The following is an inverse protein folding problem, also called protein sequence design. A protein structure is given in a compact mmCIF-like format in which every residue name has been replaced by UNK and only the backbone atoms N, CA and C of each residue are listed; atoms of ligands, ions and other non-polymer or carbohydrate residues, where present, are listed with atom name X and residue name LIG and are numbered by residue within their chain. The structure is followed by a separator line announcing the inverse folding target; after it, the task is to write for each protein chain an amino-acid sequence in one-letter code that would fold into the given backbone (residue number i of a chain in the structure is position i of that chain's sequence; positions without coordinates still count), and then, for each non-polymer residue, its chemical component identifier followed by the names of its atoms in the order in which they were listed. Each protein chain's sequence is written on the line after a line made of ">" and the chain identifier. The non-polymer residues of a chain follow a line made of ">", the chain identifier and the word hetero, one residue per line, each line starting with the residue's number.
data_IF_865717563011
#
_entry.id   IF_865717563011
#
_cell.length_a   1.000
_cell.length_b   1.000
_cell.length_c   1.000
_cell.angle_alpha   90.00
_cell.angle_beta   90.00
_cell.angle_gamma   90.00
#
_symmetry.space_group_name_H-M   'P 1'
#
loop_
_entity.id
_entity.type
_entity.pdbx_description
1 polymer ?
#
# COMPACT_ATOMS: atom_id res chain seq x y z
N UNK A 1 2.24 -0.71 -31.71
CA UNK A 1 3.14 -0.12 -31.21
C UNK A 1 3.95 1.01 -31.90
N UNK A 2 4.77 1.95 -31.98
CA UNK A 2 5.25 2.55 -32.72
C UNK A 2 6.62 2.26 -33.56
N UNK A 3 6.62 1.34 -33.06
CA UNK A 3 8.04 -0.28 -33.25
C UNK A 3 7.72 -0.32 -34.93
N UNK A 4 5.96 -0.42 -34.95
CA UNK A 4 5.83 -1.28 -36.16
C UNK A 4 5.37 -2.68 -36.42
N UNK A 5 6.02 -3.82 -34.77
CA UNK A 5 5.65 -4.62 -34.82
C UNK A 5 4.65 -4.99 -34.75
N UNK A 6 4.28 -6.28 -34.92
CA UNK A 6 2.56 -6.98 -34.66
C UNK A 6 2.78 -7.84 -33.63
N UNK A 7 2.31 -7.10 -32.38
CA UNK A 7 2.24 -7.88 -30.83
C UNK A 7 1.19 -9.16 -30.87
N UNK A 8 -0.09 -9.05 -31.90
CA UNK A 8 -1.56 -10.21 -32.13
C UNK A 8 -1.64 -10.16 -33.48
N UNK A 9 -2.52 -11.14 -33.80
CA UNK A 9 -3.43 -11.52 -34.57
C UNK A 9 -4.79 -11.14 -34.69
N UNK A 10 -4.92 -10.66 -35.85
CA UNK A 10 -6.64 -11.12 -35.62
C UNK A 10 -7.65 -12.26 -35.55
N UNK A 11 -8.86 -12.25 -34.19
CA UNK A 11 -8.63 -13.47 -33.87
C UNK A 11 -8.00 -14.17 -33.02
N UNK A 12 -7.05 -13.49 -32.52
CA UNK A 12 -5.99 -14.27 -31.44
C UNK A 12 -6.68 -14.25 -30.23
N UNK A 13 -7.03 -14.87 -29.11
CA UNK A 13 -7.28 -14.83 -27.79
C UNK A 13 -6.58 -14.34 -27.01
N UNK A 14 -7.34 -13.16 -26.03
CA UNK A 14 -5.90 -11.93 -25.67
C UNK A 14 -5.95 -12.75 -24.19
N UNK A 15 -4.62 -13.29 -23.81
CA UNK A 15 -4.40 -13.56 -22.53
C UNK A 15 -3.87 -12.51 -21.12
N UNK A 16 -3.68 -12.82 -20.29
CA UNK A 16 -3.57 -11.47 -19.18
C UNK A 16 -1.95 -11.55 -19.66
N UNK A 17 -1.28 -12.03 -20.30
CA UNK A 17 0.39 -11.73 -20.22
C UNK A 17 0.09 -11.04 -21.49
N UNK A 18 -0.51 -11.47 -23.02
CA UNK A 18 -0.43 -10.38 -24.05
C UNK A 18 -1.09 -9.53 -23.88
N UNK A 19 -1.94 -9.01 -22.74
CA UNK A 19 -2.89 -7.58 -22.23
C UNK A 19 -1.30 -6.97 -22.00
N UNK A 20 -1.20 -7.58 -20.89
CA UNK A 20 0.38 -6.34 -20.30
C UNK A 20 1.42 -6.39 -21.45
N UNK A 21 1.92 -7.23 -22.54
CA UNK A 21 2.81 -6.67 -23.20
C UNK A 21 2.36 -5.90 -24.28
N UNK A 22 0.93 -5.94 -24.76
CA UNK A 22 0.83 -4.80 -25.36
C UNK A 22 0.75 -3.23 -24.99
N UNK A 23 0.09 -3.42 -23.34
CA UNK A 23 0.04 -2.26 -22.64
C UNK A 23 1.52 -1.67 -22.43
N UNK A 24 2.37 -2.55 -21.70
CA UNK A 24 3.69 -2.03 -21.90
C UNK A 24 4.25 -1.76 -23.33
N UNK A 25 3.81 -1.69 -24.34
CA UNK A 25 4.42 -1.41 -25.42
C UNK A 25 3.42 -0.36 -25.67
N UNK A 26 3.56 0.71 -24.95
CA UNK A 26 2.43 2.00 -25.52
C UNK A 26 1.30 2.27 -26.27
N UNK A 27 0.88 0.63 -26.42
CA UNK A 27 -0.57 0.94 -27.25
C UNK A 27 -1.68 1.58 -26.88
N UNK A 28 -2.05 2.69 -27.46
CA UNK A 28 -3.37 3.71 -26.89
C UNK A 28 -4.90 3.03 -27.00
N UNK A 29 -4.56 2.15 -28.21
CA UNK A 29 -6.13 1.87 -28.43
C UNK A 29 -5.78 0.48 -28.65
N UNK A 30 -6.86 -0.12 -28.02
CA UNK A 30 -7.08 -1.54 -29.33
C UNK A 30 -8.40 -2.26 -29.38
N UNK A 31 -8.62 -2.87 -29.90
CA UNK A 31 -10.12 -3.22 -30.29
C UNK A 31 -10.12 -4.90 -30.38
N UNK A 32 -11.48 -5.44 -29.32
CA UNK A 32 -11.57 -6.35 -28.61
C UNK A 32 -12.87 -7.09 -29.31
N UNK A 33 -13.12 -8.25 -29.74
CA UNK A 33 -14.30 -8.77 -30.46
C UNK A 33 -14.53 -9.51 -29.13
N UNK A 34 -15.87 -9.02 -28.33
CA UNK A 34 -16.63 -9.43 -27.07
C UNK A 34 -17.67 -10.27 -27.89
N UNK A 35 -18.67 -11.27 -27.09
CA UNK A 35 -19.89 -11.62 -27.60
C UNK A 35 -21.34 -11.17 -28.32
N UNK A 36 -21.02 -9.29 -27.76
CA UNK A 36 -22.30 -8.37 -27.93
C UNK A 36 -21.33 -7.48 -29.16
N UNK A 37 -20.46 -7.73 -29.51
CA UNK A 37 -19.48 -7.33 -31.10
C UNK A 37 -18.46 -6.62 -30.65
N UNK A 38 -17.62 -5.85 -31.43
CA UNK A 38 -16.55 -5.25 -31.66
C UNK A 38 -16.56 -3.31 -30.01
N UNK A 39 -15.90 -3.95 -29.27
CA UNK A 39 -15.66 -2.84 -28.16
C UNK A 39 -13.76 -2.74 -28.58
N UNK A 40 -13.85 -1.25 -28.30
CA UNK A 40 -12.79 -0.17 -28.35
C UNK A 40 -12.29 -0.23 -26.95
N UNK A 41 -11.10 -0.67 -26.51
CA UNK A 41 -10.20 -0.34 -25.36
C UNK A 41 -9.16 0.57 -25.36
N UNK A 42 -9.37 1.81 -24.52
CA UNK A 42 -8.68 2.82 -24.69
C UNK A 42 -7.54 2.86 -23.02
N UNK A 43 -6.37 2.60 -23.82
CA UNK A 43 -4.76 3.03 -22.04
C UNK A 43 -5.31 4.38 -21.98
N UNK A 44 -4.68 4.64 -20.86
CA UNK A 44 -3.93 6.34 -20.41
C UNK A 44 -2.79 6.63 -21.15
N UNK A 45 -1.67 5.29 -21.93
CA UNK A 45 -0.60 5.44 -21.89
C UNK A 45 0.51 5.55 -20.96
N UNK A 46 0.46 5.15 -19.94
CA UNK A 46 1.15 5.45 -18.60
C UNK A 46 2.19 3.78 -19.33
N UNK A 47 3.53 4.06 -19.30
CA UNK A 47 4.53 2.71 -19.78
C UNK A 47 5.45 2.59 -18.51
N UNK A 48 5.94 1.78 -18.17
CA UNK A 48 6.98 1.27 -17.72
C UNK A 48 8.49 1.95 -18.75
N UNK A 49 8.96 2.79 -18.31
CA UNK A 49 10.43 3.34 -18.61
C UNK A 49 11.46 2.38 -18.82
N UNK A 50 12.08 1.36 -17.98
CA UNK A 50 12.82 0.55 -17.90
C UNK A 50 12.45 -0.46 -19.46
N UNK A 51 11.54 -0.65 -19.95
CA UNK A 51 11.36 -1.54 -21.07
C UNK A 51 11.46 -0.82 -22.60
N UNK A 52 11.80 0.58 -22.75
CA UNK A 52 12.98 1.76 -23.10
C UNK A 52 14.08 2.17 -23.39
N UNK A 53 14.37 2.49 -22.25
CA UNK A 53 16.00 2.38 -21.77
C UNK A 53 16.93 1.35 -21.81
N UNK A 54 18.67 1.95 -21.70
CA UNK A 54 19.42 0.62 -21.68
C UNK A 54 20.09 0.86 -20.37
N UNK A 55 19.45 2.04 -19.68
CA UNK A 55 19.78 2.48 -18.11
C UNK A 55 18.93 2.37 -17.23
N UNK A 56 19.08 1.96 -15.71
CA UNK A 56 18.21 2.08 -14.72
C UNK A 56 17.67 3.02 -14.30
N UNK A 57 16.13 3.18 -14.90
CA UNK A 57 15.99 4.81 -14.79
C UNK A 57 15.33 5.33 -13.28
N UNK A 58 15.47 4.30 -12.14
CA UNK A 58 15.68 4.35 -10.82
C UNK A 58 16.51 4.88 -10.14
N UNK A 59 17.56 4.31 -10.75
CA UNK A 59 18.95 4.96 -10.22
C UNK A 59 19.42 5.94 -10.39
N UNK A 60 19.47 5.87 -11.70
CA UNK A 60 20.28 7.45 -12.61
C UNK A 60 19.49 8.42 -12.37
N UNK A 61 17.56 8.52 -12.69
CA UNK A 61 16.72 9.12 -12.76
C UNK A 61 15.93 9.98 -12.11
N UNK A 62 16.07 8.26 -10.84
CA UNK A 62 14.83 8.52 -10.18
C UNK A 62 13.40 8.63 -10.46
N UNK A 63 13.30 7.80 -11.22
CA UNK A 63 11.90 7.53 -11.63
C UNK A 63 11.57 6.28 -11.12
N UNK A 64 10.62 5.69 -10.56
CA UNK A 64 10.28 4.97 -9.84
C UNK A 64 8.50 4.15 -10.42
N UNK A 65 7.99 5.33 -10.79
CA UNK A 65 6.98 5.24 -11.31
C UNK A 65 6.75 5.22 -13.16
N UNK A 66 5.82 5.02 -13.28
CA UNK A 66 5.06 4.74 -15.01
C UNK A 66 5.39 6.03 -15.58
N UNK A 67 5.59 5.78 -16.67
CA UNK A 67 6.03 7.16 -17.13
C UNK A 67 4.91 7.50 -18.77
N UNK A 68 4.41 8.85 -18.92
CA UNK A 68 3.42 8.85 -20.14
C UNK A 68 4.35 8.44 -21.41
N UNK A 69 3.90 7.39 -22.26
CA UNK A 69 4.46 7.22 -23.30
C UNK A 69 4.56 8.11 -24.52
N UNK A 70 3.37 8.87 -24.96
CA UNK A 70 3.59 9.99 -25.62
C UNK A 70 4.70 11.10 -25.68
N UNK A 71 5.15 11.38 -23.99
CA UNK A 71 6.36 12.04 -24.03
C UNK A 71 7.65 11.73 -23.94
N UNK A 72 7.73 10.43 -23.28
CA UNK A 72 8.98 9.46 -23.99
C UNK A 72 9.17 9.36 -25.28
N UNK A 73 8.02 8.76 -26.28
CA UNK A 73 8.42 8.92 -27.78
C UNK A 73 8.92 10.19 -28.38
N UNK A 74 8.38 10.73 -27.87
CA UNK A 74 9.28 12.85 -28.25
C UNK A 74 10.46 12.50 -27.92
N UNK A 75 10.93 12.18 -26.37
CA UNK A 75 12.44 12.53 -25.93
C UNK A 75 13.53 11.24 -26.68
N UNK A 76 13.13 10.38 -27.06
CA UNK A 76 13.55 9.20 -27.74
C UNK A 76 13.47 9.55 -29.31
N UNK A 77 12.55 9.92 -29.53
CA UNK A 77 12.99 10.96 -31.10
C UNK A 77 14.14 11.74 -30.93
N UNK A 78 14.20 12.71 -29.82
CA UNK A 78 14.94 14.00 -29.90
C UNK A 78 16.52 13.53 -29.93
N UNK A 79 16.50 12.60 -28.78
CA UNK A 79 17.67 11.98 -28.63
C UNK A 79 18.24 10.93 -29.41
N UNK A 80 17.77 10.14 -29.69
CA UNK A 80 18.49 9.08 -30.62
C UNK A 80 18.77 7.70 -29.90
N UNK A 81 20.07 7.38 -30.01
CA UNK A 81 21.08 6.43 -29.28
C UNK A 81 21.99 7.11 -28.43
N UNK A 82 21.90 8.70 -28.49
CA UNK A 82 22.60 8.87 -27.00
C UNK A 82 21.94 9.03 -26.07
N UNK A 83 22.77 8.24 -25.23
CA UNK A 83 22.29 7.99 -23.76
C UNK A 83 23.02 9.00 -22.80
N UNK A 84 23.52 9.45 -23.00
CA UNK A 84 23.77 10.96 -22.07
C UNK A 84 22.90 11.95 -22.11
N UNK A 85 22.51 12.34 -23.23
CA UNK A 85 21.06 13.27 -24.03
C UNK A 85 19.99 12.61 -23.57
N UNK A 86 19.77 11.67 -23.93
CA UNK A 86 18.70 11.00 -23.11
C UNK A 86 18.30 11.03 -21.64
N UNK A 87 19.42 10.45 -20.88
CA UNK A 87 19.43 10.66 -19.56
C UNK A 87 19.20 12.47 -18.72
N UNK A 88 20.02 13.20 -19.42
CA UNK A 88 19.75 14.78 -19.13
C UNK A 88 17.77 14.91 -19.62
N UNK A 89 17.50 14.80 -20.58
CA UNK A 89 16.38 15.06 -21.05
C UNK A 89 15.23 14.45 -20.31
N UNK A 90 15.16 13.01 -20.03
CA UNK A 90 14.53 12.27 -19.19
C UNK A 90 14.45 13.28 -17.41
N UNK A 91 15.74 13.63 -17.09
CA UNK A 91 15.87 14.52 -15.85
C UNK A 91 14.64 16.29 -16.04
N UNK A 92 15.18 16.34 -16.99
CA UNK A 92 15.22 17.70 -17.54
C UNK A 92 13.20 17.36 -17.64
N UNK A 93 12.42 16.99 -17.84
CA UNK A 93 10.65 16.76 -18.29
C UNK A 93 10.78 15.58 -17.24
N UNK A 94 11.08 15.75 -16.39
CA UNK A 94 10.39 14.36 -15.53
C UNK A 94 9.31 14.82 -15.17
N UNK A 95 8.64 15.89 -14.76
CA UNK A 95 7.39 16.57 -14.40
C UNK A 95 6.24 16.33 -15.30
N UNK A 96 6.72 16.10 -17.20
CA UNK A 96 6.08 16.40 -17.93
C UNK A 96 5.71 14.31 -18.19
N UNK A 97 7.13 13.67 -17.98
CA UNK A 97 7.06 11.99 -17.55
C UNK A 97 6.10 11.67 -16.55
N UNK A 98 6.01 12.34 -15.38
CA UNK A 98 5.40 11.51 -14.25
C UNK A 98 4.55 13.03 -13.77
N UNK A 99 3.32 13.28 -14.43
CA UNK A 99 1.91 14.02 -14.13
C UNK A 99 1.14 13.68 -12.96
N UNK A 100 1.56 14.90 -11.58
CA UNK A 100 1.13 14.58 -10.31
C UNK A 100 -0.44 15.10 -10.30
N UNK A 101 -0.76 15.45 -11.24
CA UNK A 101 -2.55 15.75 -11.87
C UNK A 101 -3.07 14.90 -12.53
N UNK A 102 -4.56 14.69 -12.58
CA UNK A 102 -4.93 13.97 -13.64
C UNK A 102 -5.09 14.88 -15.28
N UNK A 103 -4.89 13.79 -15.79
CA UNK A 103 -4.38 14.21 -17.36
C UNK A 103 -6.05 13.60 -18.12
N UNK A 104 -6.27 14.73 -19.22
CA UNK A 104 -7.28 14.26 -19.89
C UNK A 104 -6.99 12.65 -20.42
N UNK A 105 -6.09 11.93 -20.82
CA UNK A 105 -6.14 10.33 -21.10
C UNK A 105 -6.35 9.77 -19.99
N UNK A 106 -6.16 10.04 -18.98
CA UNK A 106 -7.00 9.31 -17.57
C UNK A 106 -8.33 9.62 -17.97
N UNK A 107 -8.90 10.57 -18.26
CA UNK A 107 -10.71 10.74 -17.81
C UNK A 107 -10.86 9.83 -19.26
N UNK A 108 -10.75 10.06 -20.26
CA UNK A 108 -10.45 9.01 -21.47
C UNK A 108 -10.78 7.62 -20.96
N UNK A 109 -9.97 6.95 -20.93
CA UNK A 109 -9.32 5.95 -20.04
C UNK A 109 -10.28 5.22 -19.38
N UNK A 110 -10.79 6.47 -18.21
CA UNK A 110 -11.59 5.90 -17.20
C UNK A 110 -13.16 5.74 -17.55
N UNK A 111 -13.18 6.47 -18.53
CA UNK A 111 -14.79 6.22 -18.98
C UNK A 111 -14.91 5.23 -19.87
N UNK A 112 -14.09 5.24 -20.78
CA UNK A 112 -13.87 3.56 -21.34
C UNK A 112 -14.12 2.59 -20.69
N UNK A 113 -13.24 2.45 -19.53
CA UNK A 113 -13.43 1.04 -18.88
C UNK A 113 -14.46 1.07 -18.21
N UNK A 114 -15.30 2.32 -17.91
CA UNK A 114 -16.60 1.58 -17.39
C UNK A 114 -17.62 1.65 -18.63
N UNK A 115 -17.52 1.81 -19.87
CA UNK A 115 -18.02 0.91 -20.55
C UNK A 115 -17.83 0.07 -21.23
N UNK A 116 -16.53 -0.54 -21.11
CA UNK A 116 -16.10 -2.00 -21.32
C UNK A 116 -16.49 -3.04 -19.96
N UNK A 117 -16.77 -2.73 -18.97
CA UNK A 117 -17.35 -3.20 -17.72
C UNK A 117 -18.29 -3.41 -18.48
N UNK A 118 -19.52 -2.76 -18.91
CA UNK A 118 -20.99 -2.78 -19.32
C UNK A 118 -20.78 -3.72 -19.90
N UNK A 119 -19.55 -4.37 -20.86
CA UNK A 119 -19.98 -5.30 -21.95
C UNK A 119 -19.23 -6.52 -21.25
N UNK A 120 -18.91 -6.85 -19.90
CA UNK A 120 -18.29 -7.78 -19.32
C UNK A 120 -16.66 -7.91 -19.73
N UNK A 121 -16.01 -6.63 -20.24
CA UNK A 121 -14.83 -6.28 -19.93
C UNK A 121 -13.95 -5.74 -19.04
N UNK A 122 -13.07 -6.16 -18.32
CA UNK A 122 -12.99 -6.06 -16.76
C UNK A 122 -13.58 -6.16 -15.88
N UNK A 123 -13.34 -6.27 -14.64
CA UNK A 123 -13.51 -6.42 -13.30
C UNK A 123 -13.69 -4.93 -12.35
N UNK A 124 -14.75 -5.41 -11.71
CA UNK A 124 -15.12 -4.30 -10.71
C UNK A 124 -13.80 -4.02 -9.35
N UNK A 125 -13.70 -2.87 -9.32
CA UNK A 125 -12.51 -2.85 -7.67
C UNK A 125 -13.51 -3.21 -7.02
N UNK A 126 -12.70 -4.06 -5.64
CA UNK A 126 -12.83 -4.07 -4.30
C UNK A 126 -13.12 -3.00 -3.61
N UNK A 127 -14.10 -2.46 -2.93
CA UNK A 127 -12.70 -1.00 -2.38
C UNK A 127 -12.89 -1.75 -0.97
N UNK A 128 -12.72 -2.52 -0.20
CA UNK A 128 -11.89 -3.43 1.20
C UNK A 128 -11.02 -3.90 0.93
N UNK A 129 -10.85 -3.92 -0.53
CA UNK A 129 -9.31 -4.34 -0.78
C UNK A 129 -8.32 -3.66 0.16
N UNK A 130 -6.78 -3.79 0.24
CA UNK A 130 -5.88 -2.91 0.67
C UNK A 130 -4.77 -2.77 -0.23
N UNK A 131 -5.17 -2.90 -1.58
CA UNK A 131 -4.75 -2.14 -2.59
C UNK A 131 -5.30 -0.74 -3.01
N UNK A 132 -6.68 -0.55 -2.49
CA UNK A 132 -7.38 0.28 -2.35
C UNK A 132 -7.87 1.51 -1.08
N UNK A 133 -7.39 0.90 -0.28
CA UNK A 133 -7.32 1.10 0.93
C UNK A 133 -6.08 1.25 1.62
N UNK A 134 -5.52 2.77 1.71
CA UNK A 134 -4.87 3.49 2.37
C UNK A 134 -4.28 3.77 3.41
N UNK A 135 -3.39 3.87 4.37
CA UNK A 135 -3.40 3.95 5.78
C UNK A 135 -2.63 5.78 5.76
N UNK A 136 -3.08 6.22 6.17
CA UNK A 136 -2.61 8.12 6.54
C UNK A 136 -2.18 8.31 8.26
N UNK A 137 -0.67 8.01 7.55
CA UNK A 137 0.30 8.31 8.66
C UNK A 137 0.32 9.57 9.49
N UNK A 138 0.57 9.83 10.63
CA UNK A 138 0.55 10.66 11.55
C UNK A 138 1.67 12.15 11.12
N UNK A 139 2.37 11.91 9.87
CA UNK A 139 3.19 13.03 9.05
C UNK A 139 2.21 13.56 8.12
N UNK A 140 1.38 12.62 7.45
CA UNK A 140 0.12 13.32 6.46
C UNK A 140 -0.66 14.19 7.07
N UNK A 141 -1.46 13.67 8.38
CA UNK A 141 -1.78 14.50 8.92
C UNK A 141 -1.78 15.55 9.81
N UNK A 142 -0.47 15.54 9.94
CA UNK A 142 0.09 17.01 10.32
C UNK A 142 0.40 18.07 9.59
N UNK A 143 1.12 17.31 8.21
CA UNK A 143 1.11 18.56 7.21
C UNK A 143 -0.37 18.70 6.64
N UNK A 144 -1.04 18.19 6.76
CA UNK A 144 -2.94 19.04 6.38
C UNK A 144 -2.71 20.09 7.34
N UNK A 145 -2.15 19.91 8.80
CA UNK A 145 -2.79 21.02 9.91
C UNK A 145 -1.48 22.20 9.22
N UNK A 146 -0.29 21.84 8.81
CA UNK A 146 -0.34 22.91 8.82
C UNK A 146 -0.55 23.52 7.42
N UNK A 147 -0.32 23.11 6.22
CA UNK A 147 -1.66 24.05 5.45
C UNK A 147 -2.37 24.75 5.60
N UNK A 148 -3.32 24.05 6.67
CA UNK A 148 -4.83 24.81 7.06
C UNK A 148 -4.13 26.49 7.22
N UNK A 149 -3.04 26.13 8.54
CA UNK A 149 -2.51 27.05 9.48
C UNK A 149 -1.69 28.08 8.58
N UNK A 150 -0.90 27.74 7.74
CA UNK A 150 -0.20 28.72 6.61
C UNK A 150 -1.00 29.63 5.75
N UNK A 151 -2.82 28.51 5.16
CA UNK A 151 -3.17 29.43 4.51
C UNK A 151 -4.32 30.37 5.24
N UNK A 152 -4.42 29.80 6.49
CA UNK A 152 -4.78 31.29 7.56
C UNK A 152 -3.71 32.03 7.86
N UNK A 153 -2.31 31.73 8.01
CA UNK A 153 -1.11 33.05 7.93
C UNK A 153 -0.95 33.77 7.25
N UNK A 154 -1.72 33.30 5.91
CA UNK A 154 -1.14 33.91 4.59
C UNK A 154 -2.23 35.07 4.44
N UNK A 155 -3.80 34.75 4.68
CA UNK A 155 -4.46 35.35 4.82
C UNK A 155 -4.53 36.62 5.80
N UNK A 156 -4.00 36.40 6.66
CA UNK A 156 -3.50 37.41 8.20
C UNK A 156 -2.97 38.10 7.52
N UNK A 157 -1.46 37.86 6.61
CA UNK A 157 -0.53 38.72 6.20
C UNK A 157 -1.14 39.60 4.81
N UNK A 158 -1.66 38.91 4.44
CA UNK A 158 -2.55 39.90 3.19
C UNK A 158 -3.57 40.97 3.68
N UNK A 159 -4.18 40.96 4.36
CA UNK A 159 -4.62 41.81 5.26
C UNK A 159 -4.34 43.04 5.86
N UNK A 160 -3.02 42.65 7.16
CA UNK A 160 -2.37 43.12 7.44
C UNK A 160 -1.50 44.08 6.46
N UNK A 161 -1.28 43.69 5.16
CA UNK A 161 -0.10 44.59 4.10
C UNK A 161 -1.30 45.28 3.36
N UNK A 162 -2.80 44.71 3.33
CA UNK A 162 -3.68 46.00 2.94
C UNK A 162 -3.53 47.17 3.87
N UNK A 163 -3.69 46.99 5.17
CA UNK A 163 -4.06 47.55 6.07
C UNK A 163 -3.13 49.06 6.42
N UNK A 164 -1.51 48.56 6.60
CA UNK A 164 -0.32 48.96 6.94
C UNK A 164 0.00 49.96 6.06
N UNK A 165 -0.81 49.16 4.28
CA UNK A 165 -0.21 50.29 3.15
C UNK A 165 -0.52 51.64 3.16
N UNK A 166 -1.39 51.84 3.94
CA UNK A 166 -1.70 53.68 4.31
C UNK A 166 -0.94 54.12 5.46
N UNK A 167 -0.31 53.44 6.06
CA UNK A 167 0.72 53.86 6.91
C UNK A 167 2.35 54.08 6.07
N UNK A 168 2.66 55.43 6.27
CA UNK A 168 4.17 55.34 5.47
C UNK A 168 5.37 54.39 6.61
N UNK A 169 5.40 54.20 7.39
CA UNK A 169 6.33 53.70 8.17
C UNK A 169 6.56 52.18 7.23
N UNK A 170 7.95 52.05 7.76
CA UNK A 170 8.89 50.46 6.81
C UNK A 170 8.49 49.47 7.29
N UNK A 171 7.39 48.69 6.11
CA UNK A 171 7.15 47.59 6.77
C UNK A 171 8.20 46.77 6.43
N UNK A 172 8.55 45.88 7.69
CA UNK A 172 8.93 44.47 7.83
C UNK A 172 8.84 43.23 7.76
N UNK A 173 9.05 42.51 7.02
CA UNK A 173 7.99 40.64 6.76
C UNK A 173 7.99 40.37 8.28
N UNK A 174 9.13 40.63 9.15
CA UNK A 174 8.71 40.36 10.70
C UNK A 174 7.69 40.83 12.03
N UNK A 175 7.16 41.79 11.09
CA UNK A 175 5.92 42.87 11.19
C UNK A 175 4.51 42.20 11.22
N UNK A 176 4.70 41.92 9.96
CA UNK A 176 3.64 41.20 9.22
C UNK A 176 3.32 39.59 9.32
N UNK A 177 4.03 38.70 9.59
CA UNK A 177 4.23 37.65 10.05
C UNK A 177 3.60 37.58 11.64
N UNK A 178 3.02 36.39 12.20
CA UNK A 178 2.10 36.34 12.96
C UNK A 178 2.00 34.73 13.35
N UNK A 179 2.49 34.05 14.01
CA UNK A 179 2.53 32.80 14.35
C UNK A 179 1.46 32.13 14.78
N UNK A 180 0.71 32.65 15.59
CA UNK A 180 -0.56 31.98 16.38
C UNK A 180 -1.75 31.46 15.22
N UNK A 181 -1.76 31.15 14.37
CA UNK A 181 -2.62 30.29 13.14
C UNK A 181 -2.14 29.41 12.75
N UNK A 182 -0.43 29.18 13.05
CA UNK A 182 -0.41 27.96 12.72
C UNK A 182 0.10 27.16 13.68
N UNK A 183 0.31 27.75 15.07
CA UNK A 183 0.51 27.08 16.58
C UNK A 183 -1.00 26.88 17.03
N UNK A 184 -2.18 27.76 16.60
CA UNK A 184 -3.12 27.25 17.06
C UNK A 184 -3.93 25.91 15.94
N UNK A 185 -3.60 25.72 14.82
CA UNK A 185 -4.08 24.45 14.09
C UNK A 185 -3.35 23.14 14.66
N UNK A 186 -2.21 23.37 14.87
CA UNK A 186 -1.17 22.18 15.50
C UNK A 186 -2.31 22.05 16.88
N UNK A 187 -2.33 22.82 17.27
CA UNK A 187 -2.94 22.86 19.64
C UNK A 187 -4.62 22.23 18.97
N UNK A 188 -5.36 22.47 17.59
CA UNK A 188 -6.49 22.30 17.76
C UNK A 188 -6.35 20.55 17.27
N UNK A 189 -5.51 20.11 16.73
CA UNK A 189 -5.35 18.88 16.22
C UNK A 189 -4.76 17.75 17.72
N UNK A 190 -4.03 18.44 17.98
CA UNK A 190 -3.87 17.50 19.29
C UNK A 190 -4.73 17.44 20.64
N UNK A 191 -5.11 18.33 20.65
CA UNK A 191 -6.11 18.76 21.70
C UNK A 191 -7.49 17.53 21.38
N UNK A 192 -7.59 18.13 20.22
CA UNK A 192 -9.12 18.07 19.83
C UNK A 192 -9.60 16.81 18.80
N UNK A 193 -8.76 15.79 18.23
CA UNK A 193 -8.51 15.18 16.81
C UNK A 193 -8.73 14.06 17.71
N UNK A 194 -9.93 12.78 17.10
CA UNK A 194 -10.01 11.62 17.95
C UNK A 194 -8.92 10.52 17.65
N UNK A 195 -7.98 10.78 17.30
CA UNK A 195 -6.49 10.05 16.62
C UNK A 195 -5.94 10.14 17.61
N UNK A 196 -5.75 11.69 18.02
CA UNK A 196 -4.79 11.95 19.02
C UNK A 196 -5.34 11.45 20.39
N UNK A 197 -4.68 10.49 20.85
CA UNK A 197 -4.71 9.85 22.32
C UNK A 197 -4.14 10.08 23.45
N UNK A 198 -4.30 9.70 24.49
CA UNK A 198 -3.77 9.08 25.15
C UNK A 198 -3.14 8.07 25.24
N UNK A 199 -1.72 7.64 25.63
CA UNK A 199 -0.95 6.39 25.34
C UNK A 199 -1.45 5.66 26.44
N UNK A 200 -1.53 4.31 26.02
CA UNK A 200 -1.83 3.58 27.33
C UNK A 200 -0.35 3.10 27.54
N UNK A 201 -0.45 2.82 29.50
CA UNK A 201 0.77 2.71 29.58
C UNK A 201 0.63 2.16 30.70
N UNK A 202 -0.17 1.20 31.10
CA UNK A 202 -0.31 0.44 32.08
C UNK A 202 0.56 -1.19 31.65
N UNK A 203 1.14 -1.44 30.85
CA UNK A 203 1.92 -2.26 30.57
C UNK A 203 3.03 -1.84 29.38
N UNK A 204 4.51 -2.47 28.85
CA UNK A 204 5.39 -1.57 27.77
C UNK A 204 4.21 -2.37 26.66
N UNK A 205 3.76 -3.84 26.78
CA UNK A 205 2.62 -4.46 25.54
C UNK A 205 1.67 -3.17 25.48
N UNK A 206 1.13 -3.19 25.82
CA UNK A 206 -0.30 -1.88 25.99
C UNK A 206 0.36 -0.65 25.10
N UNK A 207 1.66 -0.04 25.27
CA UNK A 207 2.39 0.92 24.51
C UNK A 207 2.95 0.72 23.13
N UNK A 208 3.25 -0.53 23.26
CA UNK A 208 3.92 -1.26 21.81
C UNK A 208 2.57 -1.11 21.19
N UNK A 209 1.22 -1.71 21.23
CA UNK A 209 0.09 -2.40 20.81
C UNK A 209 -0.62 -1.03 20.39
N UNK A 210 -0.52 -0.03 21.41
CA UNK A 210 -1.33 1.33 20.75
C UNK A 210 -0.36 2.20 19.96
N UNK A 211 0.84 2.16 19.85
CA UNK A 211 1.38 2.78 18.27
C UNK A 211 1.16 1.97 17.11
N UNK A 212 0.64 1.05 17.12
CA UNK A 212 0.84 -0.34 15.94
C UNK A 212 -1.01 -0.03 15.50
N UNK A 213 -1.39 0.69 16.12
CA UNK A 213 -3.20 0.96 16.12
C UNK A 213 -3.80 1.35 14.79
N UNK A 214 -4.69 0.68 13.85
CA UNK A 214 -4.95 0.78 12.82
C UNK A 214 -6.55 1.47 12.98
N UNK A 215 -6.87 2.78 12.59
CA UNK A 215 -8.10 3.44 12.75
C UNK A 215 -9.00 3.26 11.47
N UNK A 216 -10.32 2.89 11.52
CA UNK A 216 -11.03 3.51 10.27
C UNK A 216 -12.13 4.57 10.70
N UNK A 217 -11.91 4.77 11.91
CA UNK A 217 -12.78 5.87 12.31
C UNK A 217 -11.85 7.69 11.97
N UNK A 218 -12.27 8.77 12.27
CA UNK A 218 -11.73 9.81 12.60
C UNK A 218 -12.31 10.70 10.92
N UNK A 219 -11.17 11.98 10.68
CA UNK A 219 -11.40 12.99 10.04
C UNK A 219 -11.26 12.70 8.67
N UNK A 220 -11.91 12.60 7.64
CA UNK A 220 -12.23 11.45 6.50
C UNK A 220 -12.37 10.01 6.53
N UNK A 221 -12.73 9.52 7.28
CA UNK A 221 -12.90 8.01 7.52
C UNK A 221 -14.31 7.83 7.78
N UNK A 222 -14.67 6.49 7.94
CA UNK A 222 -16.21 6.41 8.60
C UNK A 222 -16.77 7.13 9.75
N UNK A 223 -17.92 6.77 10.00
CA UNK A 223 -18.51 7.12 11.18
C UNK A 223 -19.20 5.70 11.88
N UNK A 224 -18.93 5.38 13.02
CA UNK A 224 -19.64 4.41 13.10
C UNK A 224 -21.16 3.74 13.24
N UNK A 225 -21.45 4.35 13.46
CA UNK A 225 -23.29 4.55 12.46
C UNK A 225 -23.47 4.44 10.95
N UNK A 226 -22.25 5.16 10.02
CA UNK A 226 -22.45 4.06 8.61
C UNK A 226 -21.55 2.91 8.20
N UNK A 227 -20.95 2.63 9.50
CA UNK A 227 -19.89 1.40 8.88
C UNK A 227 -21.04 0.32 9.21
N UNK A 228 -20.82 -0.65 7.54
CA UNK A 228 -21.99 -1.80 8.06
C UNK A 228 -21.15 -2.96 8.18
N UNK A 229 -21.43 -4.07 7.25
CA UNK A 229 -20.54 -5.54 8.23
C UNK A 229 -19.71 -5.61 7.02
N UNK A 230 -19.54 -5.35 6.07
CA UNK A 230 -18.57 -5.11 5.07
C UNK A 230 -17.50 -4.72 5.48
N UNK A 231 -17.21 -3.25 6.12
CA UNK A 231 -16.39 -2.76 6.70
C UNK A 231 -15.77 -3.54 7.39
N UNK A 232 -16.50 -4.08 8.37
CA UNK A 232 -15.61 -4.83 9.65
C UNK A 232 -15.59 -6.27 9.95
N UNK A 233 -15.34 -6.82 8.83
CA UNK A 233 -15.37 -8.22 8.06
C UNK A 233 -13.77 -8.04 7.76
N UNK A 234 -13.38 -9.65 7.91
CA UNK A 234 -11.72 -9.74 7.16
C UNK A 234 -11.77 -10.23 5.79
N UNK A 235 -11.27 -9.17 5.48
CA UNK A 235 -11.04 -9.70 3.96
C UNK A 235 -9.73 -10.74 3.49
N UNK A 236 -9.38 -11.02 2.34
CA UNK A 236 -8.67 -12.17 1.93
C UNK A 236 -6.99 -11.13 2.37
N UNK A 237 -6.93 -9.67 1.62
CA UNK A 237 -6.05 -9.02 1.47
C UNK A 237 -5.25 -8.67 3.01
N UNK A 238 -6.02 -9.22 3.68
CA UNK A 238 -5.66 -8.62 5.51
C UNK A 238 -4.59 -9.33 5.44
N UNK A 239 -4.18 -10.37 4.59
CA UNK A 239 -3.25 -11.87 5.30
C UNK A 239 -2.04 -10.86 5.77
N UNK A 240 -1.21 -11.21 6.04
CA UNK A 240 0.34 -10.79 6.50
C UNK A 240 0.04 -9.31 6.86
N UNK A 241 -0.73 -8.45 6.75
CA UNK A 241 -0.80 -7.29 7.18
C UNK A 241 -1.79 -6.51 8.29
N UNK A 242 -3.20 -6.99 8.26
CA UNK A 242 -3.63 -6.49 9.56
C UNK A 242 -4.05 -8.03 10.22
N UNK A 243 -4.09 -7.91 11.44
CA UNK A 243 -4.27 -9.16 12.67
C UNK A 243 -6.12 -9.60 12.22
N UNK A 244 -6.48 -10.42 12.05
CA UNK A 244 -7.71 -11.10 12.06
C UNK A 244 -8.37 -11.30 13.38
N UNK A 245 -7.79 -11.32 14.49
CA UNK A 245 -8.16 -11.23 16.07
C UNK A 245 -7.95 -10.44 16.61
N UNK A 246 -7.44 -9.56 16.29
CA UNK A 246 -6.60 -8.47 17.96
C UNK A 246 -7.79 -7.54 17.15
N UNK A 247 -9.01 -7.30 17.85
CA UNK A 247 -10.23 -6.25 17.52
C UNK A 247 -10.32 -5.45 18.95
N UNK A 248 -11.24 -4.62 19.47
CA UNK A 248 -11.75 -4.12 20.39
C UNK A 248 -13.30 -4.89 20.35
N UNK A 249 -13.85 -5.19 21.11
CA UNK A 249 -15.26 -5.38 21.43
C UNK A 249 -16.23 -4.43 21.60
N UNK A 250 -17.71 -4.72 20.92
CA UNK A 250 -18.48 -3.87 20.89
C UNK A 250 -18.68 -3.13 19.45
N UNK A 251 -19.05 -1.74 19.64
CA UNK A 251 -18.99 -1.12 18.75
C UNK A 251 -18.21 -0.77 17.76
N UNK A 252 -16.73 -0.73 18.48
CA UNK A 252 -15.71 -0.34 17.00
C UNK A 252 -14.94 -1.73 16.67
N UNK A 253 -15.87 -3.09 17.11
CA UNK A 253 -15.37 -4.03 16.36
C UNK A 253 -15.46 -4.31 14.42
N UNK A 254 -14.41 -4.50 14.33
CA UNK A 254 -13.77 -4.23 13.00
C UNK A 254 -13.40 -2.75 12.28
N UNK A 255 -13.68 -1.98 13.28
CA UNK A 255 -13.38 -0.72 12.62
C UNK A 255 -11.61 -0.28 13.57
N UNK A 256 -11.43 -1.02 14.27
CA UNK A 256 -10.65 -0.53 14.96
C UNK A 256 -9.50 -2.32 15.12
N UNK A 257 -8.36 -2.03 14.31
CA UNK A 257 -7.41 -3.12 13.85
C UNK A 257 -5.96 -2.68 14.47
N UNK A 258 -5.26 -3.83 14.34
CA UNK A 258 -3.23 -3.75 14.38
C UNK A 258 -3.08 -4.51 12.99
N UNK A 259 -1.79 -3.85 13.09
CA UNK A 259 -0.82 -4.17 11.88
C UNK A 259 -0.56 -5.48 12.68
N UNK A 260 0.39 -6.65 11.59
CA UNK A 260 0.35 -7.72 11.60
C UNK A 260 2.02 -7.35 12.02
N UNK A 261 2.59 -8.47 12.66
CA UNK A 261 3.81 -8.64 13.56
C UNK A 261 5.19 -8.26 11.99
N UNK A 262 4.83 -8.36 10.95
CA UNK A 262 6.02 -8.25 9.78
C UNK A 262 5.45 -7.37 8.98
N UNK A 263 4.35 -6.78 9.25
CA UNK A 263 4.02 -5.67 7.96
C UNK A 263 4.52 -4.80 8.43
N UNK A 264 4.66 -3.64 7.07
CA UNK A 264 5.02 -2.18 7.17
C UNK A 264 3.88 -1.63 6.19
N UNK A 265 4.08 -0.12 6.53
CA UNK A 265 3.73 1.00 5.53
C UNK A 265 4.35 1.11 4.68
N UNK A 266 4.30 1.88 3.53
CA UNK A 266 5.04 1.81 2.32
C UNK A 266 4.99 3.52 2.51
N UNK A 267 5.38 4.26 1.69
CA UNK A 267 6.08 5.63 1.50
C UNK A 267 4.64 6.07 1.12
N UNK A 268 3.62 5.40 0.19
CA UNK A 268 2.31 5.90 -0.24
C UNK A 268 0.93 5.73 0.22
N UNK A 269 1.46 5.17 1.78
CA UNK A 269 0.70 4.74 2.71
C UNK A 269 -0.08 2.98 2.68
N UNK A 270 0.22 2.01 1.45
CA UNK A 270 0.05 1.07 1.96
C UNK A 270 0.29 0.13 2.35
N UNK A 271 -0.34 -0.80 3.21
CA UNK A 271 0.40 -2.00 4.04
C UNK A 271 1.37 -2.79 3.24
N UNK A 272 2.41 -3.45 3.57
CA UNK A 272 3.13 -4.14 3.04
C UNK A 272 3.73 -5.87 3.53
N UNK A 273 3.11 -7.10 2.87
CA UNK A 273 3.66 -7.76 3.41
C UNK A 273 5.10 -8.55 2.87
N UNK A 274 6.20 -9.33 3.99
CA UNK A 274 7.56 -9.89 3.97
C UNK A 274 6.94 -11.29 2.35
N UNK A 275 8.25 -11.45 1.66
CA UNK A 275 7.57 -13.01 1.24
C UNK A 275 8.81 -13.05 0.69
N UNK A 276 9.24 -14.17 0.53
CA UNK A 276 10.38 -14.90 -0.03
C UNK A 276 10.60 -15.43 -1.49
N UNK A 277 11.36 -15.21 -2.19
CA UNK A 277 10.89 -15.41 -3.65
C UNK A 277 11.50 -16.35 -4.13
N UNK A 278 10.61 -17.27 -4.83
CA UNK A 278 10.88 -18.69 -5.49
C UNK A 278 11.68 -18.79 -6.57
N UNK A 279 12.65 -18.83 -6.70
CA UNK A 279 13.35 -18.93 -8.36
C UNK A 279 12.56 -20.19 -9.12
N UNK A 280 12.04 -19.94 -9.97
CA UNK A 280 11.10 -20.83 -10.92
C UNK A 280 12.27 -21.49 -11.63
N UNK A 281 13.39 -21.31 -12.28
CA UNK A 281 14.55 -22.31 -13.20
C UNK A 281 14.89 -23.41 -12.18
N UNK A 282 15.32 -23.11 -10.70
CA UNK A 282 15.73 -24.44 -9.37
C UNK A 282 14.34 -24.93 -8.55
N UNK A 283 13.31 -24.09 -8.38
CA UNK A 283 12.54 -24.63 -7.44
C UNK A 283 13.18 -24.19 -6.32
N UNK A 284 14.09 -22.92 -5.91
CA UNK A 284 14.83 -23.09 -4.57
C UNK A 284 13.70 -21.88 -3.84
N UNK A 285 13.49 -22.11 -2.77
CA UNK A 285 13.07 -20.88 -2.13
C UNK A 285 14.09 -19.52 -1.55
N UNK A 286 14.88 -18.99 -2.12
CA UNK A 286 15.74 -17.63 -1.92
C UNK A 286 15.76 -17.07 -0.53
N UNK A 287 16.47 -16.65 0.06
CA UNK A 287 16.77 -15.65 1.19
C UNK A 287 16.60 -14.47 0.91
N UNK A 288 16.15 -13.99 0.08
CA UNK A 288 15.74 -12.22 -0.90
C UNK A 288 14.09 -12.21 -0.14
N UNK A 289 14.04 -11.12 0.38
CA UNK A 289 12.73 -11.00 1.08
C UNK A 289 12.41 -9.25 0.40
N UNK A 290 11.14 -10.07 -0.21
CA UNK A 290 10.59 -9.10 -1.11
C UNK A 290 9.06 -8.49 -0.22
N UNK A 291 9.01 -6.97 -0.16
CA UNK A 291 7.55 -6.54 0.64
C UNK A 291 6.63 -6.23 -0.38
N UNK A 292 5.45 -6.67 -0.29
CA UNK A 292 4.67 -6.51 -1.71
C UNK A 292 3.12 -5.89 -1.30
N UNK A 293 2.36 -5.03 -1.69
CA UNK A 293 1.10 -4.15 -1.56
C UNK A 293 0.54 -5.95 -1.57
N UNK A 294 -0.73 -5.45 -1.22
CA UNK A 294 -2.10 -6.18 -1.87
C UNK A 294 -2.42 -6.68 -3.09
N UNK A 295 -2.26 -5.91 -4.01
CA UNK A 295 -2.64 -6.00 -5.40
C UNK A 295 -1.29 -6.73 -6.13
N UNK A 296 -0.05 -6.10 -5.67
CA UNK A 296 0.96 -6.78 -6.62
C UNK A 296 0.62 -8.66 -5.94
N UNK A 297 0.51 -8.63 -4.71
CA UNK A 297 0.28 -10.13 -4.25
C UNK A 297 -0.90 -10.99 -5.70
N UNK A 298 -1.58 -10.33 -5.50
CA UNK A 298 -3.15 -10.91 -6.32
C UNK A 298 -1.88 -11.22 -7.59
N UNK A 299 -1.23 -10.95 -8.00
CA UNK A 299 -0.87 -11.27 -9.63
C UNK A 299 0.56 -12.75 -9.47
N UNK A 300 0.42 -13.06 -7.72
CA UNK A 300 1.31 -14.26 -7.86
C UNK A 300 0.91 -15.46 -7.24
N UNK A 301 1.26 -16.64 -7.53
CA UNK A 301 0.95 -17.72 -6.18
C UNK A 301 2.05 -17.87 -4.83
N UNK A 302 1.74 -18.21 -3.95
CA UNK A 302 2.22 -17.90 -2.51
C UNK A 302 2.03 -19.08 -1.65
N UNK A 303 3.28 -19.77 -1.78
CA UNK A 303 3.03 -20.96 -1.16
C UNK A 303 3.38 -20.90 0.65
N UNK A 304 3.14 -21.58 1.27
CA UNK A 304 2.87 -21.37 3.09
C UNK A 304 3.79 -21.57 3.27
N UNK A 305 3.93 -20.53 4.52
CA UNK A 305 5.27 -20.94 5.07
C UNK A 305 5.50 -22.45 5.99
N UNK A 306 4.54 -23.25 6.00
CA UNK A 306 4.51 -24.48 6.52
C UNK A 306 5.02 -25.53 5.56
N UNK A 307 5.30 -25.42 4.52
CA UNK A 307 6.18 -26.59 3.52
C UNK A 307 7.43 -26.61 3.64
N UNK A 308 7.16 -28.22 3.64
CA UNK A 308 8.62 -28.94 3.99
C UNK A 308 9.55 -28.59 2.87
N UNK A 309 10.91 -27.94 3.40
CA UNK A 309 12.28 -27.83 2.38
C UNK A 309 13.13 -28.60 3.06
N UNK A 310 14.18 -28.84 2.01
CA UNK A 310 15.18 -29.29 1.95
C UNK A 310 16.52 -28.55 2.62
N UNK A 311 17.58 -28.98 2.52
CA UNK A 311 18.75 -28.52 3.32
C UNK A 311 19.25 -27.24 2.22
N UNK A 312 18.88 -27.47 0.75
CA UNK A 312 19.37 -26.70 -0.55
C UNK A 312 18.09 -25.45 -0.10
N UNK A 313 16.94 -25.37 0.57
CA UNK A 313 15.65 -24.57 0.48
C UNK A 313 14.70 -25.10 -0.67
N UNK A 314 14.91 -26.25 -1.17
CA UNK A 314 14.23 -26.95 -2.24
C UNK A 314 12.68 -27.74 -1.25
N UNK A 315 11.36 -27.15 -2.11
CA UNK A 315 10.31 -27.99 -1.76
C UNK A 315 10.58 -29.30 -1.98
N UNK A 316 9.97 -30.30 -0.67
CA UNK A 316 10.22 -31.52 -0.44
C UNK A 316 9.32 -32.45 -1.46
N UNK A 317 7.70 -31.55 -1.62
CA UNK A 317 6.81 -32.27 -2.19
C UNK A 317 6.43 -31.51 -3.83
N UNK A 318 6.41 -32.77 -4.86
CA UNK A 318 6.33 -32.14 -6.16
C UNK A 318 4.91 -31.09 -6.32
N UNK A 319 3.81 -31.34 -5.22
CA UNK A 319 2.67 -30.71 -5.34
C UNK A 319 2.87 -29.79 -3.39
N UNK A 320 2.71 -28.47 -3.88
CA UNK A 320 2.28 -27.36 -2.56
C UNK A 320 1.26 -26.49 -2.22
N UNK A 321 0.87 -26.48 -0.59
CA UNK A 321 0.04 -25.49 -0.72
C UNK A 321 -0.02 -24.26 -0.31
N UNK A 322 -0.69 -23.42 -1.85
CA UNK A 322 -0.27 -22.24 -1.91
C UNK A 322 -1.72 -21.72 -1.57
N UNK A 323 -1.59 -20.01 -2.15
CA UNK A 323 -2.69 -19.54 -1.77
C UNK A 323 -1.98 -18.32 -3.64
N UNK A 324 -3.88 -18.20 -3.44
CA UNK A 324 -3.93 -16.64 -4.70
C UNK A 324 -5.28 -16.55 -4.96
N UNK A 325 -4.83 -15.24 -4.53
CA UNK A 325 -6.05 -14.01 -4.34
C UNK A 325 -6.73 -15.07 -2.85
N UNK A 326 -8.01 -15.14 -2.92
CA UNK A 326 -8.70 -15.49 -1.66
C UNK A 326 -8.97 -17.62 -1.68
N UNK A 327 -8.68 -17.59 -2.94
CA UNK A 327 -8.42 -19.36 -3.36
C UNK A 327 -6.84 -20.13 -2.66
N UNK A 328 -7.46 -21.56 -1.53
CA UNK A 328 -6.32 -22.01 -0.92
C UNK A 328 -6.59 -23.39 -2.48
N UNK A 329 -5.31 -23.23 -3.01
CA UNK A 329 -4.64 -24.36 -4.37
C UNK A 329 -3.44 -25.25 -3.99
N UNK A 330 -3.63 -26.36 -4.42
CA UNK A 330 -2.55 -27.08 -4.30
C UNK A 330 -1.96 -27.43 -5.68
N UNK A 331 -0.57 -26.57 -5.95
CA UNK A 331 -0.16 -25.95 -7.23
C UNK A 331 1.80 -27.06 -7.38
N UNK A 332 1.86 -27.04 -8.23
CA UNK A 332 3.03 -27.66 -8.31
C UNK A 332 4.14 -26.71 -7.98
N UNK A 333 5.48 -27.30 -7.42
CA UNK A 333 6.06 -26.01 -6.52
C UNK A 333 6.83 -25.41 -7.56
N UNK A 334 6.93 -25.84 -8.99
CA UNK A 334 7.60 -24.65 -10.14
C UNK A 334 6.42 -23.57 -10.77
N UNK A 335 5.49 -23.24 -9.86
CA UNK A 335 4.44 -22.58 -10.20
C UNK A 335 4.37 -21.46 -9.06
N UNK A 336 4.49 -21.81 -7.86
CA UNK A 336 5.01 -21.01 -6.76
C UNK A 336 6.12 -19.65 -7.62
N UNK A 337 5.58 -18.14 -7.24
CA UNK A 337 6.27 -17.57 -7.56
C UNK A 337 7.19 -17.05 -6.23
N UNK A 338 6.43 -17.23 -4.97
CA UNK A 338 7.18 -16.98 -3.57
C UNK A 338 6.58 -17.53 -2.55
N UNK A 339 7.25 -17.09 -1.29
CA UNK A 339 6.78 -18.16 -0.19
C UNK A 339 6.65 -17.37 1.22
N UNK A 340 5.73 -17.47 1.99
CA UNK A 340 5.59 -16.94 3.05
C UNK A 340 6.92 -17.04 4.19
N UNK A 341 7.00 -15.84 4.98
CA UNK A 341 8.39 -15.96 5.71
C UNK A 341 8.24 -16.32 6.53
N UNK A 342 6.84 -16.58 7.23
CA UNK A 342 6.63 -17.04 8.62
C UNK A 342 5.27 -17.42 9.27
N UNK A 343 5.01 -18.68 9.64
CA UNK A 343 3.42 -18.69 9.79
C UNK A 343 2.71 -17.58 10.76
N UNK A 344 3.64 -17.11 12.05
CA UNK A 344 3.67 -16.17 12.62
C UNK A 344 2.98 -14.62 11.95
N UNK A 345 3.36 -14.58 10.88
CA UNK A 345 2.93 -13.00 10.20
C UNK A 345 1.92 -12.93 9.86
N UNK A 346 0.87 -13.68 10.19
CA UNK A 346 -0.43 -13.31 9.76
C UNK A 346 -1.09 -12.52 11.11
N UNK A 347 -0.72 -12.75 12.58
CA UNK A 347 -1.19 -12.38 13.48
C UNK A 347 -0.68 -11.22 13.75
N UNK A 348 -0.72 -10.39 14.84
CA UNK A 348 -0.20 -9.14 15.44
C UNK A 348 0.49 -9.59 16.67
N UNK A 349 1.60 -8.44 17.26
CA UNK A 349 2.59 -8.98 18.29
C UNK A 349 1.39 -9.57 19.96
N UNK A 350 0.53 -9.07 19.89
CA UNK A 350 -0.03 -9.44 21.21
C UNK A 350 -0.82 -10.82 20.97
N UNK A 351 -0.77 -10.97 19.96
CA UNK A 351 -2.00 -12.50 19.41
C UNK A 351 -0.52 -13.42 19.29
N UNK A 352 0.54 -12.73 19.05
CA UNK A 352 1.23 -13.42 18.99
C UNK A 352 2.33 -14.24 19.80
N UNK A 353 2.06 -13.70 21.21
CA UNK A 353 2.22 -14.25 22.56
C UNK A 353 1.60 -15.01 23.07
N UNK A 354 0.22 -15.48 22.35
CA UNK A 354 -0.34 -16.10 22.89
C UNK A 354 0.02 -17.96 23.02
N UNK A 355 0.66 -18.02 24.31
CA UNK A 355 0.61 -19.35 24.16
C UNK A 355 -0.20 -20.84 23.28
N UNK A 356 0.00 -21.63 22.59
CA UNK A 356 -1.00 -22.38 22.18
C UNK A 356 -1.82 -22.01 21.29
N UNK A 357 -1.73 -21.07 21.05
CA UNK A 357 -2.93 -20.04 20.16
C UNK A 357 -3.84 -21.20 19.12
N UNK A 358 -3.19 -21.76 18.19
CA UNK A 358 -3.52 -22.74 17.58
C UNK A 358 -4.66 -23.41 17.95
N UNK A 359 -4.84 -24.02 19.11
CA UNK A 359 -6.00 -25.10 19.79
C UNK A 359 -7.07 -23.76 20.15
N UNK A 360 -6.97 -22.69 20.30
CA UNK A 360 -7.94 -21.87 20.96
C UNK A 360 -8.67 -21.15 19.74
N UNK A 361 -9.98 -21.01 19.90
CA UNK A 361 -11.21 -20.47 19.28
C UNK A 361 -10.84 -19.19 18.98
N UNK A 362 -11.15 -18.51 17.97
CA UNK A 362 -11.10 -17.07 17.50
C UNK A 362 -11.59 -16.21 18.68
N UNK A 363 -12.74 -16.01 18.83
CA UNK A 363 -13.28 -15.36 20.04
C UNK A 363 -12.53 -15.67 21.39
N UNK A 364 -11.71 -16.07 21.65
CA UNK A 364 -10.98 -16.39 23.30
C UNK A 364 -10.02 -15.93 22.88
N UNK A 365 -9.36 -15.90 21.32
CA UNK A 365 -8.25 -15.32 21.45
C UNK A 365 -8.02 -14.35 21.51
N UNK A 366 -9.27 -13.32 20.96
CA UNK A 366 -9.54 -12.34 20.83
C UNK A 366 -9.71 -11.30 22.21
N UNK A 367 -10.62 -11.67 23.06
CA UNK A 367 -10.62 -11.81 24.47
C UNK A 367 -8.67 -11.65 25.24
N UNK A 368 -8.57 -13.11 24.79
CA UNK A 368 -7.17 -12.75 25.22
C UNK A 368 -6.03 -12.08 24.86
N UNK A 369 -6.42 -11.61 23.77
CA UNK A 369 -5.12 -10.58 23.26
C UNK A 369 -5.60 -8.97 23.94
N UNK A 370 -6.67 -8.83 24.29
CA UNK A 370 -7.23 -7.45 24.49
C UNK A 370 -7.18 -7.54 26.17
N UNK A 371 -7.23 -9.14 26.68
CA UNK A 371 -6.62 -8.61 28.33
C UNK A 371 -5.33 -8.81 28.94
N UNK A 372 -4.63 -9.33 27.74
CA UNK A 372 -2.85 -8.91 27.69
C UNK A 372 -2.55 -7.37 27.78
N UNK A 373 -2.85 -6.39 27.46
CA UNK A 373 -2.99 -5.58 27.54
C UNK A 373 -3.16 -4.37 28.68
N UNK A 374 -4.26 -4.98 29.22
CA UNK A 374 -4.96 -4.74 31.03
C UNK A 374 -4.08 -5.24 31.90
N UNK A 375 -3.22 -6.24 31.57
CA UNK A 375 -2.23 -6.75 33.04
C UNK A 375 -1.26 -6.08 33.43
N UNK A 376 -1.01 -5.72 34.58
CA UNK A 376 -0.73 -4.96 35.60
C UNK A 376 0.76 -5.13 35.79
N UNK A 377 1.92 -4.37 35.75
CA UNK A 377 3.00 -5.01 36.56
C UNK A 377 3.12 -5.02 37.34
N UNK A 378 3.83 -6.82 38.46
CA UNK A 378 4.10 -7.02 38.98
C UNK A 378 5.35 -6.04 39.84
N UNK A 379 5.24 -5.89 41.42
CA UNK A 379 6.32 -5.31 41.50
C UNK A 379 7.99 -6.49 41.43
N UNK A 380 7.86 -7.53 41.77
CA UNK A 380 8.65 -8.75 41.34
C UNK A 380 8.06 -9.20 40.52
N UNK A 381 8.62 -9.13 39.12
CA UNK A 381 8.69 -9.87 37.96
C UNK A 381 9.21 -11.29 37.96
N UNK A 382 8.56 -12.10 37.33
CA UNK A 382 9.32 -13.60 37.17
C UNK A 382 8.78 -13.76 35.73
N UNK A 383 9.48 -14.48 34.77
CA UNK A 383 9.19 -15.06 33.53
C UNK A 383 8.76 -15.89 33.26
N UNK A 384 7.69 -16.07 32.70
CA UNK A 384 6.78 -17.23 32.31
C UNK A 384 7.07 -18.38 32.05
N UNK A 385 6.75 -19.48 32.66
CA UNK A 385 7.28 -21.09 32.57
C UNK A 385 7.11 -21.21 31.02
N UNK A 386 5.79 -21.03 30.00
CA UNK A 386 5.72 -21.30 28.88
C UNK A 386 5.43 -20.36 27.80
N UNK A 387 6.26 -19.69 27.12
CA UNK A 387 6.44 -18.55 26.18
C UNK A 387 6.28 -18.86 24.79
N UNK A 388 6.06 -17.87 23.56
CA UNK A 388 6.12 -18.44 22.26
C UNK A 388 7.21 -17.77 21.68
N UNK A 389 8.49 -17.61 22.47
CA UNK A 389 9.86 -16.53 22.05
C UNK A 389 9.36 -15.15 21.28
N UNK A 390 8.03 -14.52 21.40
CA UNK A 390 7.61 -13.33 20.85
C UNK A 390 8.14 -12.54 21.62
N UNK A 391 7.59 -12.83 23.01
CA UNK A 391 8.42 -11.64 24.53
C UNK A 391 9.71 -10.54 24.75
N UNK A 392 11.16 -12.34 24.03
CA UNK A 392 12.20 -11.61 24.37
C UNK A 392 11.90 -10.41 23.29
N UNK A 393 11.59 -10.70 21.69
CA UNK A 393 11.66 -9.89 20.15
C UNK A 393 10.72 -8.33 20.64
N UNK A 394 9.54 -8.50 21.02
CA UNK A 394 9.19 -7.36 21.52
C UNK A 394 9.38 -6.53 22.87
N UNK A 395 10.45 -7.35 23.79
CA UNK A 395 11.01 -6.93 24.95
C UNK A 395 12.16 -6.01 25.01
N UNK A 396 13.21 -6.05 23.63
CA UNK A 396 14.06 -5.93 23.44
C UNK A 396 14.54 -5.49 21.88
N UNK A 397 13.95 -5.51 20.98
CA UNK A 397 14.08 -5.07 19.41
C UNK A 397 12.72 -3.90 19.42
#
# INVERSE_FOLDING_TARGET
>A
PLTGERMAEEGQVVSRELAKEIDDAGVSVAYVTVKEGEVKVISNGMVDIQKFVNFDAAAECDINERVRFSVLAEILGECGDDEEALKDAVRSRKDELIPKHIIIDDIFSSINYMNCLAVGLGTVDDIDHLGNRRIRSVGELLQNQFRIGFSRLERVIRERMTLQAQDLEVLTPHSLINIRPVVAAIKEFFGSSPLSQFMDQTNPLAELTHKRRLSALGPGGLSRDRAGFEVRDVHYSHYGRMCPIETPEGPNIGLISYLATFARINQYGFIEAPYRRVDKETGIVTNEVVYMTADMEDEYIVAQANEPLDENGRFLHTKVNARSRDEFVEVERERADFMDVSPRMVVSVATAMIPFLENDDANRALMGSNMQRQAVPLLKTESPIVGTGMEYKAGVD
#
